data_IF_416268724263
#
_entry.id   IF_416268724263
#
_cell.length_a   1.000
_cell.length_b   1.000
_cell.length_c   1.000
_cell.angle_alpha   90.00
_cell.angle_beta   90.00
_cell.angle_gamma   90.00
#
_symmetry.space_group_name_H-M   'P 1'
#
loop_
_entity.id
_entity.type
_entity.pdbx_description
1 polymer ?
#
# COMPACT_ATOMS: atom_id res chain seq x y z
N UNK A 1 10.67 -7.17 7.69
CA UNK A 1 11.19 -5.80 7.86
C UNK A 1 10.03 -4.79 7.65
N UNK A 2 10.17 -4.11 8.70
CA UNK A 2 9.19 -3.17 9.05
C UNK A 2 9.66 -1.23 8.74
N UNK A 3 8.51 -0.57 7.84
CA UNK A 3 9.00 0.55 7.47
C UNK A 3 8.36 1.59 7.67
N UNK A 4 8.66 2.49 8.96
CA UNK A 4 7.73 3.75 9.76
C UNK A 4 7.43 4.80 8.45
N UNK A 5 6.36 5.24 8.40
CA UNK A 5 5.60 6.34 7.76
C UNK A 5 5.06 7.05 8.84
N UNK A 6 5.03 8.90 8.75
CA UNK A 6 4.88 9.65 9.55
C UNK A 6 3.62 9.85 8.69
N UNK A 7 2.14 9.44 9.54
CA UNK A 7 1.18 10.59 8.60
C UNK A 7 0.10 11.13 9.14
N UNK A 8 -0.09 12.36 9.16
CA UNK A 8 -1.61 12.66 10.06
C UNK A 8 -1.36 13.04 11.60
N UNK A 9 0.00 13.17 11.60
CA UNK A 9 0.63 13.06 13.69
C UNK A 9 0.84 12.01 13.73
N UNK A 10 0.73 10.72 13.36
CA UNK A 10 1.11 9.86 13.68
C UNK A 10 2.07 8.69 13.13
N UNK A 11 2.57 7.88 13.71
CA UNK A 11 4.00 7.21 13.32
C UNK A 11 2.93 5.22 13.05
N UNK A 12 2.86 5.63 11.50
CA UNK A 12 2.51 4.51 11.41
C UNK A 12 3.26 3.12 10.92
N UNK A 13 3.62 1.74 11.30
CA UNK A 13 4.25 0.81 10.74
C UNK A 13 3.87 -0.07 9.70
N UNK A 14 4.49 -0.19 8.57
CA UNK A 14 4.20 -1.19 7.70
C UNK A 14 4.65 -2.15 7.65
N UNK A 15 4.06 -3.38 7.82
CA UNK A 15 4.93 -4.47 7.91
C UNK A 15 5.17 -5.23 6.22
N UNK A 16 6.21 -5.03 5.97
CA UNK A 16 6.45 -5.81 4.13
C UNK A 16 6.25 -7.12 4.43
N UNK A 17 5.17 -7.84 3.67
CA UNK A 17 4.77 -8.91 2.87
C UNK A 17 5.96 -9.39 2.61
N UNK A 18 6.70 -10.63 3.28
CA UNK A 18 7.78 -11.55 2.83
C UNK A 18 8.15 -12.17 1.89
N UNK A 19 6.62 -12.44 1.68
CA UNK A 19 6.28 -13.23 0.16
C UNK A 19 6.10 -12.12 -1.11
N UNK A 20 6.98 -12.09 -2.26
CA UNK A 20 6.66 -11.49 -3.39
C UNK A 20 7.82 -10.13 -3.60
N UNK A 21 7.94 -9.88 -2.55
CA UNK A 21 8.18 -8.03 -2.10
C UNK A 21 9.82 -8.50 -2.57
N UNK A 22 10.71 -9.08 -2.87
CA UNK A 22 11.87 -9.63 -3.04
C UNK A 22 12.28 -8.58 -4.76
N UNK A 23 11.50 -8.88 -5.63
CA UNK A 23 11.32 -7.59 -6.79
C UNK A 23 10.54 -6.90 -6.38
N UNK A 24 10.13 -5.52 -5.13
CA UNK A 24 9.63 -4.67 -5.21
C UNK A 24 11.16 -3.32 -5.03
N UNK A 25 11.37 -2.67 -5.03
CA UNK A 25 12.54 -1.67 -5.27
C UNK A 25 12.22 -0.80 -4.02
N UNK A 26 13.29 -0.51 -3.63
CA UNK A 26 13.00 0.44 -2.44
C UNK A 26 11.81 1.58 -2.77
N UNK A 27 12.16 2.52 -4.31
CA UNK A 27 10.98 3.19 -3.85
C UNK A 27 9.59 2.68 -4.02
N UNK A 28 9.39 1.32 -4.12
CA UNK A 28 8.26 0.74 -4.13
C UNK A 28 7.84 0.53 -3.30
N UNK A 29 8.52 -0.05 -2.23
CA UNK A 29 8.48 -0.18 -0.23
C UNK A 29 8.23 0.75 0.17
N UNK A 30 8.48 1.94 -0.04
CA UNK A 30 8.42 3.60 0.24
C UNK A 30 6.96 4.01 -0.21
N UNK A 31 6.73 3.60 -1.07
CA UNK A 31 5.11 3.79 -1.62
C UNK A 31 4.51 2.82 -1.29
N UNK A 32 4.43 1.39 -0.89
CA UNK A 32 3.90 0.59 -0.47
C UNK A 32 3.53 1.15 0.65
N UNK A 33 4.69 1.64 1.55
CA UNK A 33 4.57 2.15 3.19
C UNK A 33 3.24 2.95 3.33
N UNK A 34 3.64 4.34 1.89
CA UNK A 34 2.85 5.27 1.81
C UNK A 34 1.04 5.36 1.95
N UNK A 35 1.19 4.48 0.57
CA UNK A 35 -0.26 3.95 0.52
C UNK A 35 -0.91 3.24 1.72
N UNK A 36 -0.48 2.36 2.29
CA UNK A 36 -0.78 1.57 3.51
C UNK A 36 -1.49 2.94 4.47
N UNK A 37 0.01 3.90 4.67
CA UNK A 37 -0.62 4.38 6.01
C UNK A 37 -1.30 5.49 5.52
N UNK A 38 -1.55 5.97 4.44
CA UNK A 38 -3.08 7.03 3.82
C UNK A 38 -4.48 5.87 4.12
N UNK A 39 -4.15 4.22 3.74
CA UNK A 39 -5.49 3.37 3.70
C UNK A 39 -6.02 4.05 5.44
N UNK A 40 -5.24 3.00 6.27
CA UNK A 40 -5.28 3.57 8.00
C UNK A 40 -5.93 4.39 8.21
N UNK A 41 -4.93 5.83 7.89
CA UNK A 41 -5.76 7.14 8.08
C UNK A 41 -7.36 7.48 7.79
N UNK A 42 -7.64 6.59 6.76
CA UNK A 42 -8.72 6.29 6.07
C UNK A 42 -10.00 6.38 6.27
N UNK A 43 -9.24 5.07 7.78
CA UNK A 43 -10.31 4.40 8.16
C UNK A 43 -10.28 2.91 7.46
N UNK A 44 -9.57 2.59 6.55
CA UNK A 44 -9.84 0.96 6.16
C UNK A 44 -9.33 0.22 7.33
N UNK A 45 -9.76 -1.32 7.46
CA UNK A 45 -9.10 -1.72 8.11
C UNK A 45 -7.54 -2.26 7.90
N UNK A 46 -6.70 -2.93 8.93
CA UNK A 46 -5.60 -2.99 8.77
C UNK A 46 -5.39 -4.57 7.32
N UNK A 47 -5.99 -5.44 7.33
CA UNK A 47 -6.55 -6.31 6.08
C UNK A 47 -6.51 -5.68 4.88
N UNK A 48 -7.60 -4.68 5.20
CA UNK A 48 -7.82 -4.48 3.79
C UNK A 48 -6.67 -3.07 2.96
N UNK A 49 -6.15 -2.74 4.30
CA UNK A 49 -4.99 -1.48 3.87
C UNK A 49 -3.76 -2.48 3.21
N UNK A 50 -3.53 -3.69 3.61
CA UNK A 50 -2.75 -4.52 3.15
C UNK A 50 -2.64 -4.80 1.39
N UNK A 51 -4.12 -5.17 1.74
CA UNK A 51 -4.88 -5.69 0.23
C UNK A 51 -4.37 -4.53 -1.12
N UNK A 52 -4.95 -3.55 -0.65
CA UNK A 52 -5.03 -2.37 -1.67
C UNK A 52 -3.32 -1.93 -1.51
N UNK A 53 -2.73 -2.32 -0.91
CA UNK A 53 -1.56 -1.41 -0.71
C UNK A 53 -0.96 -2.72 -1.94
N UNK A 54 -0.84 -3.61 -1.66
CA UNK A 54 -0.43 -4.67 -2.20
C UNK A 54 -0.88 -4.77 -4.05
N UNK A 55 -2.05 -4.50 -3.84
CA UNK A 55 -2.79 -4.28 -5.64
C UNK A 55 -1.97 -2.83 -6.05
N UNK A 56 -1.98 -2.11 -5.51
CA UNK A 56 -1.52 -0.88 -5.58
C UNK A 56 0.00 -0.72 -6.46
N UNK A 57 0.75 -1.85 -5.78
CA UNK A 57 2.08 -2.05 -6.45
C UNK A 57 2.06 -3.22 -7.25
N UNK A 58 1.10 -4.42 -7.31
CA UNK A 58 1.20 -4.90 -9.03
C UNK A 58 0.89 -4.42 -9.73
N UNK A 59 -0.54 -3.36 -9.64
CA UNK A 59 -0.36 -2.50 -10.49
C UNK A 59 0.67 -2.08 -11.39
N UNK A 60 1.33 -1.51 -10.83
CA UNK A 60 2.78 -0.04 -11.16
C UNK A 60 3.92 -1.22 -11.85
N UNK A 61 3.91 -2.59 -11.02
CA UNK A 61 4.86 -3.66 -11.54
C UNK A 61 4.43 -4.32 -12.87
N UNK A 62 3.23 -5.06 -12.99
CA UNK A 62 2.60 -5.51 -13.93
C UNK A 62 1.72 -5.13 -14.98
N UNK A 63 0.93 -3.90 -14.51
CA UNK A 63 0.24 -3.56 -15.26
C UNK A 63 -1.63 -4.22 -15.22
N UNK A 64 -1.76 -4.92 -14.64
CA UNK A 64 -2.85 -5.66 -13.90
C UNK A 64 -3.63 -4.59 -13.76
N UNK A 65 -5.01 -5.39 -14.24
CA UNK A 65 -6.74 -3.97 -13.66
C UNK A 65 -7.36 -5.23 -13.10
N UNK A 66 -7.80 -4.41 -11.79
CA UNK A 66 -8.55 -5.09 -10.73
C UNK A 66 -9.90 -4.80 -11.05
N UNK A 67 -11.05 -5.25 -10.10
CA UNK A 67 -12.23 -4.82 -9.94
C UNK A 67 -12.49 -3.44 -9.88
N UNK A 68 -13.80 -2.82 -10.41
CA UNK A 68 -13.75 -1.35 -10.61
C UNK A 68 -13.99 -0.81 -9.01
N UNK A 69 -14.23 -1.68 -8.00
CA UNK A 69 -14.17 -1.21 -6.91
C UNK A 69 -12.94 -1.26 -6.05
N UNK A 70 -11.58 -2.07 -6.46
CA UNK A 70 -10.39 -1.45 -6.01
C UNK A 70 -9.43 -0.57 -6.84
N UNK A 71 -10.07 -0.61 -8.18
CA UNK A 71 -9.56 0.79 -8.84
C UNK A 71 -9.98 2.00 -8.00
N UNK A 72 -11.67 2.33 -7.63
CA UNK A 72 -11.71 3.58 -7.57
C UNK A 72 -10.86 4.01 -5.34
N UNK A 73 -10.81 2.51 -4.65
CA UNK A 73 -10.41 2.24 -3.72
C UNK A 73 -8.60 3.11 -3.85
N UNK A 74 -8.02 2.25 -4.59
CA UNK A 74 -6.43 2.27 -5.03
C UNK A 74 -6.46 3.64 -5.70
N UNK A 75 -7.11 4.47 -6.65
CA UNK A 75 -7.14 5.80 -6.72
C UNK A 75 -7.34 6.53 -5.83
N UNK A 76 -8.39 6.38 -5.02
CA UNK A 76 -8.70 7.04 -3.84
C UNK A 76 -6.97 7.49 -2.94
N UNK A 77 -6.36 6.53 -3.16
CA UNK A 77 -4.94 5.91 -2.12
C UNK A 77 -3.86 6.81 -2.61
N UNK A 78 -3.61 6.99 -3.79
CA UNK A 78 -2.75 7.73 -4.81
C UNK A 78 -2.59 9.19 -3.96
N UNK A 79 -1.48 9.01 -3.20
CA UNK A 79 -0.52 10.36 -2.94
C UNK A 79 0.11 10.72 -4.37
#
# INVERSE_FOLDING_TARGET
MSIPVFRNGTWIQYETPETGTSIWTTSLKLKAASVYATAITKGFSKERSLVLTECCINKLLYGVTYSKQIEEEIKSLHV
#
